data_IF_606431273439
#
_entry.id   IF_606431273439
#
_cell.length_a   1.000
_cell.length_b   1.000
_cell.length_c   1.000
_cell.angle_alpha   90.00
_cell.angle_beta   90.00
_cell.angle_gamma   90.00
#
_symmetry.space_group_name_H-M   'P 1'
#
loop_
_entity.id
_entity.type
_entity.pdbx_description
1 polymer ?
#
# COMPACT_ATOMS: atom_id res chain seq x y z
N UNK A 1 12.49 10.97 10.33
CA UNK A 1 13.33 10.89 9.42
C UNK A 1 12.10 9.73 8.68
N UNK A 2 11.67 10.17 7.25
CA UNK A 2 10.71 9.33 6.69
C UNK A 2 11.60 8.92 5.57
N UNK A 3 11.58 7.34 5.43
CA UNK A 3 12.19 6.67 4.82
C UNK A 3 11.68 6.51 3.19
N UNK A 4 12.03 6.19 2.09
CA UNK A 4 11.55 6.05 1.01
C UNK A 4 11.54 5.45 0.30
N UNK A 5 10.86 4.14 -0.12
CA UNK A 5 10.85 2.99 -0.52
C UNK A 5 10.44 2.81 -1.87
N UNK A 6 11.04 1.94 -2.96
CA UNK A 6 10.69 1.50 -4.09
C UNK A 6 9.68 -0.09 -3.58
N UNK A 7 8.35 0.55 -4.07
CA UNK A 7 7.19 -1.03 -3.59
C UNK A 7 6.57 -1.04 -4.60
N UNK A 8 6.91 -2.48 -5.18
CA UNK A 8 5.99 -3.22 -6.23
C UNK A 8 4.66 -3.69 -5.34
N UNK A 9 3.42 -2.99 -5.69
CA UNK A 9 2.10 -3.71 -4.96
C UNK A 9 1.73 -4.51 -5.81
N UNK A 10 2.00 -6.19 -5.48
CA UNK A 10 1.05 -7.11 -6.58
C UNK A 10 -0.54 -7.46 -5.96
N UNK A 11 -0.75 -6.62 -6.43
CA UNK A 11 -2.60 -6.97 -6.41
C UNK A 11 -3.27 -6.69 -5.41
N UNK A 12 -3.98 -5.76 -4.78
CA UNK A 12 -5.24 -6.34 -3.61
C UNK A 12 -5.60 -7.71 -3.65
N UNK A 13 -5.56 -8.68 -3.15
CA UNK A 13 -6.37 -9.92 -2.57
C UNK A 13 -7.46 -8.90 -1.95
N UNK A 14 -8.36 -8.42 -2.76
CA UNK A 14 -9.46 -8.15 -2.25
C UNK A 14 -10.18 -9.94 -3.04
N UNK A 15 -10.94 -10.34 -2.36
CA UNK A 15 -11.54 -11.56 -2.72
C UNK A 15 -12.40 -10.79 -3.87
N UNK A 16 -12.03 -11.35 -5.30
CA UNK A 16 -13.29 -12.15 -5.90
C UNK A 16 -14.23 -11.32 -6.42
N UNK A 17 -14.64 -9.60 -6.23
CA UNK A 17 -15.60 -8.25 -6.93
C UNK A 17 -14.85 -7.97 -8.34
N UNK A 18 -16.10 -7.76 -9.34
CA UNK A 18 -16.00 -7.09 -10.49
C UNK A 18 -15.40 -6.33 -10.63
N UNK A 19 -15.93 -5.13 -9.52
CA UNK A 19 -15.14 -4.27 -9.75
C UNK A 19 -13.88 -3.81 -8.69
N UNK A 20 -13.31 -4.54 -7.97
CA UNK A 20 -12.23 -4.32 -7.85
C UNK A 20 -10.83 -4.25 -8.71
N UNK A 21 -10.24 -3.37 -8.51
CA UNK A 21 -8.95 -3.20 -9.00
C UNK A 21 -7.58 -4.22 -9.23
N UNK A 22 -7.63 -4.92 -10.13
CA UNK A 22 -6.58 -6.48 -10.06
C UNK A 22 -5.45 -5.91 -10.49
N UNK A 23 -4.94 -4.29 -10.51
CA UNK A 23 -3.67 -4.73 -11.35
C UNK A 23 -2.67 -4.74 -10.22
N UNK A 24 -1.39 -4.86 -10.91
CA UNK A 24 -0.19 -5.38 -9.66
C UNK A 24 0.36 -3.15 -10.44
N UNK A 25 0.46 -2.54 -9.36
CA UNK A 25 0.88 -1.57 -9.55
C UNK A 25 2.07 -1.52 -8.55
N UNK A 26 3.23 -1.10 -9.88
CA UNK A 26 4.73 -0.24 -9.09
C UNK A 26 4.52 0.99 -8.44
N UNK A 27 4.61 1.40 -7.18
CA UNK A 27 4.43 2.54 -6.43
C UNK A 27 5.39 3.09 -5.83
N UNK A 28 5.92 4.19 -5.25
CA UNK A 28 6.61 4.41 -4.20
C UNK A 28 6.10 5.03 -3.14
N UNK A 29 6.43 4.36 -2.00
CA UNK A 29 5.67 4.21 -0.92
C UNK A 29 6.55 4.87 0.60
N UNK A 30 5.77 6.03 1.38
CA UNK A 30 6.72 6.85 1.94
C UNK A 30 6.58 6.24 3.65
N UNK A 31 7.48 6.24 4.34
CA UNK A 31 7.31 5.06 5.81
C UNK A 31 7.83 6.43 6.54
N UNK A 32 6.42 7.07 6.97
CA UNK A 32 6.67 8.30 7.95
C UNK A 32 7.19 7.85 9.00
N UNK A 33 7.32 6.80 9.75
CA UNK A 33 8.07 6.98 11.09
C UNK A 33 8.14 4.92 11.05
N UNK A 34 9.50 5.11 10.90
CA UNK A 34 10.40 3.47 10.60
C UNK A 34 9.16 2.50 12.44
N UNK A 35 9.72 3.77 13.37
CA UNK A 35 9.28 3.45 15.02
C UNK A 35 8.20 3.13 15.02
N UNK A 36 6.70 3.64 14.03
CA UNK A 36 5.65 3.46 14.49
C UNK A 36 5.26 2.15 14.56
N UNK A 37 4.46 1.78 15.39
CA UNK A 37 3.58 0.62 15.54
C UNK A 37 1.97 0.36 15.82
N UNK A 38 1.33 -0.26 14.42
CA UNK A 38 1.93 -0.79 13.42
C UNK A 38 2.44 -0.02 11.95
N UNK A 39 3.44 -0.59 11.60
CA UNK A 39 4.12 0.04 10.24
C UNK A 39 3.20 0.86 9.72
N UNK A 40 3.81 1.90 9.21
CA UNK A 40 2.59 3.03 8.25
C UNK A 40 3.31 2.83 6.54
N UNK A 41 2.44 2.77 5.94
CA UNK A 41 3.00 2.99 4.15
C UNK A 41 2.06 3.94 3.80
N UNK A 42 2.27 5.40 3.44
CA UNK A 42 1.89 6.16 2.39
C UNK A 42 2.19 6.16 1.18
N UNK A 43 0.96 5.99 -0.02
CA UNK A 43 1.61 6.41 -1.05
C UNK A 43 -0.09 6.69 -2.01
N UNK A 44 0.54 7.46 -2.98
CA UNK A 44 -0.51 7.75 -3.82
C UNK A 44 -0.89 6.78 -5.45
N UNK A 45 -1.86 6.60 -5.33
CA UNK A 45 -2.21 5.62 -7.24
C UNK A 45 -2.89 7.02 -7.87
N UNK A 46 -2.24 7.22 -9.20
CA UNK A 46 -2.84 8.12 -9.74
C UNK A 46 -3.85 7.38 -11.05
N UNK A 47 -4.63 8.01 -11.62
CA UNK A 47 -5.39 7.67 -12.78
C UNK A 47 -6.45 6.78 -12.37
N UNK A 48 -7.14 7.10 -11.50
CA UNK A 48 -8.58 6.43 -10.50
C UNK A 48 -9.22 7.49 -10.57
N UNK A 49 -10.31 6.70 -10.89
CA UNK A 49 -11.84 7.45 -11.36
C UNK A 49 -12.25 7.46 -10.23
N UNK A 50 -12.03 6.10 -9.10
CA UNK A 50 -13.14 5.64 -7.92
C UNK A 50 -12.16 4.75 -6.95
N UNK A 51 -12.39 4.62 -5.60
CA UNK A 51 -11.51 3.73 -5.05
C UNK A 51 -11.13 2.36 -5.59
N UNK A 52 -12.27 2.19 -6.37
CA UNK A 52 -12.07 0.42 -7.04
C UNK A 52 -11.47 -0.56 -6.12
N UNK A 53 -12.30 -1.04 -4.96
CA UNK A 53 -12.01 -1.74 -3.85
C UNK A 53 -10.84 -1.59 -2.94
N UNK A 54 -10.51 -0.39 -3.12
CA UNK A 54 -9.09 0.12 -2.33
C UNK A 54 -9.94 0.80 -1.08
N UNK A 55 -10.68 -0.33 0.01
CA UNK A 55 -11.53 0.26 1.14
C UNK A 55 -10.97 0.48 2.19
N UNK A 56 -11.13 0.88 3.63
CA UNK A 56 -10.60 0.50 4.84
C UNK A 56 -11.01 -0.97 4.88
N UNK A 57 -10.18 -1.52 5.84
CA UNK A 57 -10.14 -2.49 6.75
C UNK A 57 -10.32 -3.62 5.60
N UNK A 58 -9.64 -3.31 4.38
CA UNK A 58 -9.40 -4.41 3.23
C UNK A 58 -8.08 -5.36 3.63
N UNK A 59 -7.42 -6.44 3.18
CA UNK A 59 -6.38 -6.83 3.22
C UNK A 59 -5.48 -6.56 1.58
N UNK A 60 -4.44 -6.33 1.61
CA UNK A 60 -3.80 -5.76 0.81
C UNK A 60 -2.63 -6.92 0.44
N UNK A 61 -1.71 -6.98 -0.45
CA UNK A 61 -0.06 -7.57 -0.46
C UNK A 61 0.51 -6.81 -1.13
N UNK A 62 1.99 -6.56 -0.38
CA UNK A 62 2.80 -5.76 -0.87
C UNK A 62 4.19 -6.29 -1.07
N UNK A 63 4.68 -5.99 -2.08
CA UNK A 63 5.81 -6.66 -2.50
C UNK A 63 7.49 -5.04 -2.60
N UNK A 64 8.02 -5.39 -1.34
CA UNK A 64 9.12 -4.21 -1.30
C UNK A 64 10.31 -4.92 -2.18
N UNK A 65 10.29 -4.07 -3.33
CA UNK A 65 11.32 -4.21 -4.14
C UNK A 65 12.57 -4.72 -3.47
N UNK A 66 13.35 -5.81 -3.69
CA UNK A 66 15.04 -6.29 -2.89
C UNK A 66 14.29 -7.38 -1.97
N UNK A 67 12.62 -7.12 -1.50
CA UNK A 67 12.59 -8.43 -0.60
C UNK A 67 12.43 -9.73 -1.38
N UNK A 68 12.82 -10.76 -0.35
CA UNK A 68 12.77 -12.05 -0.50
C UNK A 68 10.83 -11.93 -0.41
N UNK A 69 10.14 -11.62 0.65
CA UNK A 69 8.84 -11.85 1.26
C UNK A 69 8.00 -10.88 0.73
N UNK A 70 6.58 -11.36 0.61
CA UNK A 70 5.51 -11.11 0.66
C UNK A 70 4.71 -10.30 2.26
N UNK A 71 4.42 -9.10 1.73
CA UNK A 71 3.85 -8.69 3.11
C UNK A 71 2.28 -8.62 3.11
N UNK A 72 1.68 -9.00 4.16
CA UNK A 72 -0.09 -8.74 4.28
C UNK A 72 0.06 -7.35 4.93
N UNK A 73 -0.57 -6.33 4.05
CA UNK A 73 -0.83 -4.96 5.36
C UNK A 73 -2.21 -5.08 5.05
N UNK A 74 -2.79 -4.31 5.93
CA UNK A 74 -4.49 -3.48 5.76
C UNK A 74 -4.76 -1.92 5.95
N UNK A 75 -5.85 -2.04 4.57
CA UNK A 75 -5.61 -0.46 4.63
C UNK A 75 -6.60 0.23 5.62
N UNK A 76 -5.50 1.34 5.97
CA UNK A 76 -6.11 1.94 6.87
C UNK A 76 -7.05 3.42 6.78
N UNK A 77 -6.53 3.82 5.52
CA UNK A 77 -7.02 4.77 4.88
C UNK A 77 -7.06 4.68 3.29
N UNK A 78 -8.08 5.67 2.62
CA UNK A 78 -8.42 5.85 1.50
C UNK A 78 -8.82 6.35 1.54
N UNK A 79 -8.43 8.20 0.33
CA UNK A 79 -9.13 8.97 0.19
C UNK A 79 -9.01 9.26 -1.04
N UNK A 80 -10.13 9.63 -2.19
CA UNK A 80 -9.94 9.15 -3.49
C UNK A 80 -10.18 11.15 -3.92
N UNK A 81 -9.26 11.90 -4.41
CA UNK A 81 -9.23 12.76 -5.10
C UNK A 81 -9.85 13.21 -6.12
N UNK A 82 -11.19 13.39 -6.75
CA UNK A 82 -11.72 13.45 -7.83
C UNK A 82 -11.10 14.66 -8.81
N UNK A 83 -10.89 15.95 -8.40
CA UNK A 83 -10.34 16.32 -9.23
C UNK A 83 -8.93 16.27 -9.82
N UNK A 84 -8.21 15.41 -9.23
CA UNK A 84 -6.63 14.91 -9.28
C UNK A 84 -7.39 13.54 -9.96
N UNK A 85 -8.20 12.56 -9.91
CA UNK A 85 -8.33 11.40 -10.12
C UNK A 85 -7.42 10.92 -9.65
N UNK A 86 -7.10 11.05 -8.33
CA UNK A 86 -5.67 10.34 -7.29
C UNK A 86 -6.32 9.84 -6.71
N UNK A 87 -5.74 8.67 -5.77
CA UNK A 87 -5.86 7.95 -4.63
C UNK A 87 -5.03 8.22 -3.07
N UNK A 88 -5.10 8.38 -2.44
CA UNK A 88 -4.32 8.45 -1.28
C UNK A 88 -4.67 7.15 -0.65
N UNK A 89 -3.50 6.65 -0.04
CA UNK A 89 -3.68 5.52 0.50
C UNK A 89 -2.82 5.41 1.91
N UNK A 90 -2.96 5.18 3.02
CA UNK A 90 -2.18 4.67 4.04
C UNK A 90 -2.41 2.84 4.38
N UNK A 91 -1.25 2.24 4.37
CA UNK A 91 -1.28 0.85 5.01
C UNK A 91 -0.65 0.86 6.33
N UNK A 92 -1.45 -0.31 7.09
CA UNK A 92 -0.73 -0.81 8.28
C UNK A 92 -0.37 -1.85 8.01
N UNK A 93 1.20 -1.75 7.84
CA UNK A 93 1.86 -3.42 8.13
C UNK A 93 2.19 -3.63 9.65
N UNK A 94 1.83 -5.34 9.54
CA UNK A 94 2.68 -5.81 11.05
C UNK A 94 4.30 -5.64 11.34
N UNK A 95 3.94 -5.94 12.52
CA UNK A 95 5.06 -5.36 12.82
C UNK A 95 6.93 -6.69 12.00
N UNK A 96 6.56 -7.91 11.83
CA UNK A 96 7.44 -8.52 11.43
C UNK A 96 7.25 -8.12 9.81
N UNK A 97 6.78 -7.06 9.02
CA UNK A 97 7.34 -6.84 7.95
C UNK A 97 8.42 -5.45 7.96
N UNK A 98 9.04 -5.22 8.97
CA UNK A 98 9.94 -4.48 9.20
C UNK A 98 11.48 -5.72 8.47
N UNK A 99 11.40 -6.88 8.56
CA UNK A 99 12.44 -7.30 8.02
C UNK A 99 12.48 -7.33 6.67
N UNK A 100 11.56 -7.13 6.37
CA UNK A 100 11.38 -7.23 4.88
C UNK A 100 10.98 -5.75 4.07
N UNK A 101 11.62 -4.55 4.91
CA UNK A 101 12.18 -3.70 4.55
C UNK A 101 13.87 -3.65 5.01
N UNK A 102 14.32 -3.18 3.20
CA UNK A 102 15.75 -3.35 3.19
C UNK A 102 16.14 -2.41 4.30
N UNK A 103 17.28 -3.14 5.04
CA UNK A 103 18.18 -1.89 6.42
C UNK A 103 18.64 -0.73 5.16
N UNK A 104 19.01 0.30 5.45
CA UNK A 104 19.97 0.99 5.18
C UNK A 104 21.28 0.45 4.97
#
# INVERSE_FOLDING_TARGET
>A
MAQIFNVACSALVAINNLGDDQRTLGLTAVVPSMDAYPLRLDFTITDMSSECGWTTNRPVYLWVVGSRSLVRATIQRSQHHYNDRSLSIRLAAPAWAHRSLPAD
#
